data_IF_284107787591
#
_entry.id   IF_284107787591
#
_cell.length_a   1.000
_cell.length_b   1.000
_cell.length_c   1.000
_cell.angle_alpha   90.00
_cell.angle_beta   90.00
_cell.angle_gamma   90.00
#
_symmetry.space_group_name_H-M   'P 1'
#
loop_
_entity.id
_entity.type
_entity.pdbx_description
1 polymer ?
#
# COMPACT_ATOMS: atom_id res chain seq x y z
N UNK A 1 7.33 41.04 55.45
CA UNK A 1 7.14 40.03 53.82
C UNK A 1 8.48 40.13 53.49
N UNK A 2 9.51 41.09 53.48
CA UNK A 2 10.72 41.10 52.62
C UNK A 2 11.46 39.60 53.24
N UNK A 3 11.93 39.56 54.53
CA UNK A 3 12.25 38.09 54.82
C UNK A 3 11.79 36.87 53.78
N UNK A 4 10.54 36.97 54.03
CA UNK A 4 9.77 35.29 53.61
C UNK A 4 10.54 35.41 51.94
N UNK A 5 10.05 36.32 51.51
CA UNK A 5 10.40 36.32 49.64
C UNK A 5 11.89 36.08 49.50
N UNK A 6 12.81 36.44 50.33
CA UNK A 6 14.43 36.38 50.37
C UNK A 6 14.67 34.86 50.72
N UNK A 7 13.81 33.72 51.24
CA UNK A 7 13.80 32.56 51.62
C UNK A 7 13.39 31.45 50.89
N UNK A 8 12.70 32.60 50.07
CA UNK A 8 11.96 31.17 49.01
C UNK A 8 13.00 31.05 47.96
N UNK A 9 13.18 32.46 47.53
CA UNK A 9 14.52 32.45 46.68
C UNK A 9 15.66 32.16 47.09
N UNK A 10 16.38 31.35 48.02
CA UNK A 10 17.08 30.86 48.18
C UNK A 10 17.22 29.49 48.05
N UNK A 11 15.42 29.37 48.40
CA UNK A 11 15.03 28.18 48.21
C UNK A 11 15.22 27.20 47.04
N UNK A 12 14.61 27.86 45.84
CA UNK A 12 14.69 27.86 44.35
C UNK A 12 15.87 27.74 44.18
N UNK A 13 17.02 28.39 44.35
CA UNK A 13 18.15 28.59 43.66
C UNK A 13 19.21 26.98 44.25
N UNK A 14 18.68 27.04 45.74
CA UNK A 14 19.20 25.97 46.08
C UNK A 14 18.50 24.38 45.60
N UNK A 15 17.55 24.59 45.09
CA UNK A 15 16.80 23.31 44.88
C UNK A 15 17.06 22.85 42.89
N UNK A 16 17.64 24.08 42.08
CA UNK A 16 18.15 24.22 40.95
C UNK A 16 19.77 23.76 41.12
N UNK A 17 20.23 23.55 42.07
CA UNK A 17 22.03 23.16 42.12
C UNK A 17 22.13 22.23 42.38
N UNK A 18 20.53 21.46 43.35
CA UNK A 18 20.33 19.96 43.77
C UNK A 18 20.39 19.39 42.30
N UNK A 19 19.55 19.69 42.13
CA UNK A 19 18.51 19.37 40.22
C UNK A 19 20.10 19.07 39.31
N UNK A 20 20.63 20.29 38.88
CA UNK A 20 21.99 20.37 38.23
C UNK A 20 23.02 19.33 38.47
N UNK A 21 23.29 19.11 39.77
CA UNK A 21 24.02 18.25 40.22
C UNK A 21 23.58 16.85 40.00
N UNK A 22 22.28 16.34 40.41
CA UNK A 22 21.85 15.35 40.18
C UNK A 22 22.18 15.02 38.63
N UNK A 23 21.74 15.81 38.05
CA UNK A 23 22.01 15.75 35.98
C UNK A 23 23.50 15.22 35.91
N UNK A 24 24.44 16.46 36.32
CA UNK A 24 25.51 15.95 36.59
C UNK A 24 26.29 14.65 36.76
N UNK A 25 25.90 13.97 37.72
CA UNK A 25 26.14 12.38 38.77
C UNK A 25 25.55 11.43 37.39
N UNK A 26 24.44 11.36 36.50
CA UNK A 26 23.61 11.10 35.77
C UNK A 26 24.39 10.58 34.58
N UNK A 27 24.72 11.95 34.20
CA UNK A 27 25.97 12.12 32.93
C UNK A 27 27.06 10.93 33.09
N UNK A 28 27.39 11.13 34.11
CA UNK A 28 28.72 10.72 34.67
C UNK A 28 29.53 9.47 34.40
N UNK A 29 27.91 8.69 34.31
CA UNK A 29 28.13 6.81 34.21
C UNK A 29 28.10 6.44 32.91
N UNK A 30 28.39 7.15 31.90
CA UNK A 30 28.60 6.11 30.40
C UNK A 30 29.91 4.66 30.80
N UNK A 31 29.56 3.74 30.46
CA UNK A 31 29.98 2.67 30.83
C UNK A 31 31.48 2.55 29.73
N UNK A 32 32.63 1.97 30.30
CA UNK A 32 33.41 1.59 29.73
C UNK A 32 33.80 1.26 28.99
N UNK A 33 33.86 0.59 27.47
CA UNK A 33 33.90 0.00 26.43
C UNK A 33 34.71 -1.68 26.99
N UNK A 34 33.82 -2.97 27.31
CA UNK A 34 34.81 -3.99 27.33
C UNK A 34 35.55 -4.33 26.23
N UNK A 35 36.63 -5.12 26.57
CA UNK A 35 36.97 -5.11 25.06
C UNK A 35 36.77 -6.39 24.03
N UNK A 36 36.62 -6.60 22.72
CA UNK A 36 36.03 -6.91 21.83
C UNK A 36 36.40 -8.81 22.03
N UNK A 37 34.85 -9.19 22.47
CA UNK A 37 35.36 -10.90 22.16
C UNK A 37 35.70 -11.18 21.13
N UNK A 38 36.21 -11.71 20.27
CA UNK A 38 36.77 -12.47 19.37
C UNK A 38 35.53 -13.07 18.69
N UNK A 39 35.20 -12.48 17.86
CA UNK A 39 34.02 -12.86 16.62
C UNK A 39 34.11 -14.46 16.58
N UNK A 40 32.38 -14.69 16.52
CA UNK A 40 32.43 -16.30 16.96
C UNK A 40 32.18 -16.50 15.13
N UNK A 41 32.90 -17.75 14.51
CA UNK A 41 33.10 -18.39 12.80
C UNK A 41 31.54 -18.48 12.63
N UNK A 42 31.05 -17.16 11.21
CA UNK A 42 29.92 -17.69 10.74
C UNK A 42 28.60 -16.78 11.12
N UNK A 43 28.41 -15.75 12.02
CA UNK A 43 27.52 -15.18 12.45
C UNK A 43 28.23 -13.49 11.98
N UNK A 44 29.46 -12.47 12.64
CA UNK A 44 29.96 -11.50 12.64
C UNK A 44 30.23 -11.28 11.49
N UNK A 45 30.59 -12.07 9.92
CA UNK A 45 31.35 -11.78 9.25
C UNK A 45 30.37 -11.47 7.89
N UNK A 46 30.56 -10.57 7.39
CA UNK A 46 29.86 -10.33 6.22
C UNK A 46 30.77 -9.98 5.15
N UNK A 47 30.78 -11.00 4.10
CA UNK A 47 31.50 -11.22 2.91
C UNK A 47 32.11 -10.28 2.26
N UNK A 48 33.03 -9.89 2.29
CA UNK A 48 33.98 -8.71 1.76
C UNK A 48 34.04 -9.13 0.21
N UNK A 49 33.80 -8.28 -0.57
CA UNK A 49 34.38 -8.08 -2.35
C UNK A 49 35.79 -8.35 -1.72
N UNK A 50 36.63 -9.72 -1.90
CA UNK A 50 38.08 -10.15 -2.42
C UNK A 50 39.04 -10.69 -1.47
N UNK A 51 38.07 -11.78 -1.25
CA UNK A 51 38.62 -12.80 -0.56
C UNK A 51 38.44 -14.68 -0.81
N UNK A 52 38.08 -14.65 -2.40
CA UNK A 52 37.99 -15.92 -2.29
C UNK A 52 38.93 -16.33 -3.86
N UNK A 53 40.06 -15.66 -3.68
CA UNK A 53 41.30 -15.80 -4.82
C UNK A 53 42.69 -17.01 -4.02
N UNK A 54 41.90 -17.67 -3.27
CA UNK A 54 43.24 -18.72 -3.32
C UNK A 54 43.08 -20.11 -3.74
N UNK A 55 42.75 -20.53 -4.85
CA UNK A 55 42.63 -21.91 -5.18
C UNK A 55 44.20 -22.77 -4.55
N UNK A 56 43.73 -23.58 -4.15
CA UNK A 56 45.29 -24.39 -3.71
C UNK A 56 46.31 -24.45 -5.14
N UNK A 57 47.53 -24.74 -4.62
CA UNK A 57 48.49 -24.60 -5.94
C UNK A 57 48.96 -26.20 -6.00
N UNK A 58 48.05 -26.80 -5.93
CA UNK A 58 48.78 -28.52 -6.18
C UNK A 58 47.27 -29.00 -6.80
N UNK A 59 47.08 -28.67 -8.34
CA UNK A 59 46.59 -29.46 -8.90
C UNK A 59 46.95 -30.07 -10.50
N UNK A 60 47.40 -31.41 -10.75
CA UNK A 60 47.94 -31.29 -12.04
C UNK A 60 47.60 -30.73 -13.19
N UNK A 61 47.93 -29.88 -13.52
CA UNK A 61 47.63 -29.39 -15.13
C UNK A 61 48.09 -30.26 -16.22
N UNK A 62 46.82 -30.66 -16.57
CA UNK A 62 46.67 -31.73 -17.97
C UNK A 62 47.34 -30.79 -19.03
N UNK A 63 48.41 -31.55 -19.77
CA UNK A 63 48.04 -30.05 -21.28
C UNK A 63 47.74 -30.92 -22.03
N UNK A 64 47.72 -30.33 -23.44
CA UNK A 64 46.53 -30.36 -24.41
C UNK A 64 47.09 -31.32 -25.39
N UNK A 65 47.85 -32.57 -24.93
CA UNK A 65 48.44 -33.47 -26.07
C UNK A 65 48.28 -34.90 -24.90
N UNK A 66 46.74 -35.51 -25.60
CA UNK A 66 46.76 -36.86 -25.23
C UNK A 66 44.75 -37.06 -24.90
N UNK A 67 44.56 -36.84 -25.74
CA UNK A 67 42.76 -37.97 -26.41
C UNK A 67 43.02 -38.28 -27.64
N UNK A 68 42.95 -39.42 -27.63
CA UNK A 68 42.71 -40.15 -28.82
C UNK A 68 41.25 -39.98 -29.72
N UNK A 69 41.58 -39.65 -30.90
CA UNK A 69 40.21 -40.14 -31.74
C UNK A 69 39.83 -41.42 -31.43
N UNK A 70 38.47 -42.01 -30.69
CA UNK A 70 38.07 -43.34 -31.78
C UNK A 70 36.65 -43.11 -32.10
N UNK A 71 36.12 -43.07 -32.70
CA UNK A 71 35.26 -43.30 -34.10
C UNK A 71 33.72 -44.29 -33.75
N UNK A 72 32.78 -43.64 -33.47
CA UNK A 72 31.98 -44.98 -33.49
C UNK A 72 30.61 -43.94 -33.56
N UNK A 73 30.10 -43.84 -34.79
CA UNK A 73 28.47 -43.99 -35.39
C UNK A 73 27.90 -42.88 -35.00
N UNK A 74 27.97 -41.80 -36.73
CA UNK A 74 26.90 -41.00 -36.78
C UNK A 74 25.11 -41.66 -36.98
N UNK A 75 24.18 -41.07 -36.06
CA UNK A 75 23.10 -41.03 -36.32
C UNK A 75 22.61 -40.53 -37.27
N UNK A 76 21.92 -40.79 -38.39
CA UNK A 76 20.75 -40.50 -39.48
C UNK A 76 20.26 -39.24 -39.26
N UNK A 77 20.35 -37.97 -40.03
CA UNK A 77 19.85 -36.32 -39.43
C UNK A 77 18.03 -37.16 -40.16
N UNK A 78 16.95 -37.11 -39.87
CA UNK A 78 15.68 -37.36 -40.14
C UNK A 78 15.42 -35.76 -39.52
N UNK A 79 15.14 -35.05 -40.95
CA UNK A 79 14.88 -33.76 -41.04
C UNK A 79 13.43 -33.68 -40.46
N UNK A 80 12.83 -33.35 -38.94
CA UNK A 80 11.55 -32.67 -38.76
C UNK A 80 11.78 -31.03 -37.89
N UNK A 81 12.01 -30.29 -38.47
CA UNK A 81 12.40 -29.01 -37.75
C UNK A 81 11.45 -28.02 -38.61
N UNK A 82 10.26 -28.59 -38.56
CA UNK A 82 9.48 -27.48 -39.08
C UNK A 82 7.82 -27.85 -38.91
N UNK A 83 7.11 -27.50 -37.21
CA UNK A 83 6.04 -27.30 -36.52
C UNK A 83 6.44 -27.37 -35.13
N UNK A 84 7.36 -26.26 -34.70
CA UNK A 84 7.04 -26.00 -33.20
C UNK A 84 6.16 -24.90 -33.14
N UNK A 85 4.92 -25.12 -33.85
CA UNK A 85 4.46 -23.62 -33.66
C UNK A 85 4.23 -23.70 -32.33
N UNK A 86 4.09 -22.44 -31.76
CA UNK A 86 4.20 -21.72 -30.43
C UNK A 86 2.53 -21.68 -30.72
N UNK A 87 1.83 -22.03 -29.84
CA UNK A 87 0.38 -22.39 -29.59
C UNK A 87 0.57 -21.23 -28.40
N UNK A 88 0.32 -19.98 -28.86
CA UNK A 88 -0.41 -18.51 -27.89
C UNK A 88 -0.73 -19.54 -27.06
N UNK A 89 -0.90 -19.61 -25.72
CA UNK A 89 -1.86 -19.59 -25.12
C UNK A 89 -2.80 -18.84 -25.20
N UNK A 90 -4.09 -19.05 -26.22
CA UNK A 90 -5.44 -17.77 -26.55
C UNK A 90 -6.00 -18.30 -25.31
N UNK A 91 -5.78 -17.18 -24.37
CA UNK A 91 -6.71 -17.17 -23.03
C UNK A 91 -7.76 -16.37 -23.75
N UNK A 92 -8.90 -17.45 -23.05
CA UNK A 92 -10.48 -16.64 -23.63
C UNK A 92 -10.48 -15.43 -23.02
N UNK A 93 -11.00 -14.47 -23.89
CA UNK A 93 -11.22 -12.99 -22.92
C UNK A 93 -12.56 -13.14 -22.29
N UNK A 94 -12.17 -13.25 -20.59
CA UNK A 94 -13.06 -13.18 -19.69
C UNK A 94 -14.04 -11.85 -19.77
N UNK A 95 -15.49 -11.91 -19.95
CA UNK A 95 -16.48 -10.96 -19.27
C UNK A 95 -16.38 -10.94 -18.13
N UNK A 96 -15.98 -9.48 -17.12
CA UNK A 96 -15.83 -9.17 -16.15
C UNK A 96 -16.99 -9.03 -15.42
N UNK A 97 -17.69 -9.57 -14.02
CA UNK A 97 -18.77 -9.22 -13.61
C UNK A 97 -18.96 -7.39 -13.53
N UNK A 98 -19.92 -7.31 -13.83
CA UNK A 98 -20.59 -5.79 -13.45
C UNK A 98 -19.67 -5.19 -12.02
N UNK A 99 -19.37 -4.37 -12.02
CA UNK A 99 -19.31 -3.10 -10.65
C UNK A 99 -20.02 -3.03 -10.05
N UNK A 100 -21.49 -3.14 -10.40
CA UNK A 100 -23.03 -2.74 -9.69
C UNK A 100 -23.01 -4.34 -8.59
N UNK A 101 -23.38 -3.86 -7.59
CA UNK A 101 -23.32 -5.14 -6.65
C UNK A 101 -21.82 -5.95 -6.28
N UNK A 102 -20.72 -5.89 -6.49
CA UNK A 102 -19.56 -5.98 -5.88
C UNK A 102 -19.12 -5.46 -4.38
N UNK A 103 -19.69 -4.29 -4.46
CA UNK A 103 -20.19 -3.94 -3.46
C UNK A 103 -21.10 -4.42 -1.98
N UNK A 104 -22.46 -5.04 -2.71
CA UNK A 104 -23.01 -5.76 -1.63
C UNK A 104 -22.24 -7.13 -1.15
N UNK A 105 -21.62 -7.89 -1.87
CA UNK A 105 -21.04 -8.81 -1.57
C UNK A 105 -19.66 -8.52 -0.51
N UNK A 106 -18.87 -6.78 -0.52
CA UNK A 106 -18.35 -5.95 0.46
C UNK A 106 -19.19 -6.20 1.97
N UNK A 107 -20.42 -5.88 1.91
CA UNK A 107 -20.90 -5.72 3.35
C UNK A 107 -21.22 -6.97 3.97
N UNK A 108 -21.53 -7.93 3.18
CA UNK A 108 -21.17 -9.67 3.56
C UNK A 108 -20.16 -10.20 4.18
N UNK A 109 -19.31 -9.65 3.41
CA UNK A 109 -17.62 -9.58 3.43
C UNK A 109 -16.69 -8.85 4.95
N UNK A 110 -17.26 -7.54 5.03
CA UNK A 110 -16.91 -6.77 5.89
C UNK A 110 -17.51 -7.12 7.45
N UNK A 111 -18.83 -7.53 7.47
CA UNK A 111 -19.98 -7.80 8.05
C UNK A 111 -19.11 -9.21 9.35
N UNK A 112 -18.50 -9.81 8.42
CA UNK A 112 -17.91 -11.23 8.56
C UNK A 112 -16.73 -10.58 9.74
N UNK A 113 -15.64 -9.33 9.05
CA UNK A 113 -14.40 -9.23 9.76
C UNK A 113 -14.87 -8.15 10.43
N UNK A 114 -15.46 -7.14 10.69
CA UNK A 114 -16.26 -5.90 11.39
C UNK A 114 -16.86 -6.38 12.30
N UNK A 115 -17.61 -7.29 12.14
CA UNK A 115 -18.67 -7.66 13.56
C UNK A 115 -18.41 -7.30 14.77
N UNK A 116 -17.28 -7.24 15.41
CA UNK A 116 -16.82 -7.06 16.82
C UNK A 116 -16.85 -6.25 17.02
N UNK A 117 -16.45 -4.98 16.21
CA UNK A 117 -16.49 -3.68 16.67
C UNK A 117 -17.85 -2.78 16.47
N UNK A 118 -18.65 -2.84 15.88
CA UNK A 118 -19.73 -2.30 15.38
C UNK A 118 -20.96 -2.50 16.80
N UNK A 119 -20.75 -4.34 16.78
CA UNK A 119 -21.35 -4.51 17.81
C UNK A 119 -20.71 -4.45 19.66
N UNK A 120 -19.12 -4.40 19.36
CA UNK A 120 -18.86 -3.74 20.63
C UNK A 120 -19.15 -2.24 21.25
N UNK A 121 -18.92 -1.58 20.36
CA UNK A 121 -19.26 -0.41 20.30
C UNK A 121 -21.05 -0.06 20.75
N UNK A 122 -21.54 -0.79 19.77
CA UNK A 122 -23.05 -0.39 20.36
C UNK A 122 -23.80 -0.96 21.75
N UNK A 123 -22.60 -1.96 21.86
CA UNK A 123 -22.96 -2.58 23.03
C UNK A 123 -22.70 -1.71 24.18
N UNK A 124 -21.98 -0.72 24.55
CA UNK A 124 -21.29 -0.44 24.94
C UNK A 124 -21.80 0.89 25.26
N UNK A 125 -22.21 1.64 24.21
CA UNK A 125 -22.83 2.94 24.35
C UNK A 125 -24.58 2.68 24.71
N UNK A 126 -25.20 1.77 24.10
CA UNK A 126 -26.62 1.28 24.77
C UNK A 126 -26.95 1.06 26.03
N UNK A 127 -25.88 1.34 27.01
CA UNK A 127 -26.37 1.05 28.32
C UNK A 127 -26.73 2.53 29.20
N UNK A 128 -28.00 2.03 29.66
CA UNK A 128 -28.74 3.12 30.85
C UNK A 128 -27.40 4.04 31.70
N UNK A 129 -26.16 3.96 32.11
CA UNK A 129 -25.50 4.61 32.62
C UNK A 129 -23.82 4.74 31.46
N UNK A 130 -24.06 5.17 30.75
CA UNK A 130 -22.78 6.11 29.93
C UNK A 130 -21.20 6.38 31.18
N UNK A 131 -20.79 6.07 31.49
CA UNK A 131 -20.01 6.34 32.35
C UNK A 131 -18.19 6.70 31.89
N UNK A 132 -17.44 7.40 32.50
CA UNK A 132 -16.30 7.57 31.68
C UNK A 132 -15.46 6.19 31.63
N UNK A 133 -15.84 5.28 32.24
CA UNK A 133 -15.15 3.75 31.91
C UNK A 133 -15.50 3.14 30.93
N UNK A 134 -16.69 3.25 30.41
CA UNK A 134 -17.27 3.12 29.21
C UNK A 134 -16.95 3.67 28.14
N UNK A 135 -16.33 5.22 28.08
CA UNK A 135 -16.37 6.03 27.13
C UNK A 135 -14.54 5.51 27.20
N UNK A 136 -13.83 5.46 28.05
CA UNK A 136 -12.32 4.87 27.95
C UNK A 136 -12.36 3.68 26.62
N UNK A 137 -13.43 2.75 27.26
CA UNK A 137 -13.64 0.79 26.37
C UNK A 137 -13.78 1.59 25.10
N UNK A 138 -14.58 2.51 24.79
CA UNK A 138 -15.29 3.16 23.38
C UNK A 138 -13.76 3.51 22.62
N UNK A 139 -12.97 4.61 23.08
CA UNK A 139 -11.59 4.86 22.75
C UNK A 139 -10.81 4.05 22.54
N UNK A 140 -10.59 2.71 23.29
CA UNK A 140 -9.68 1.81 23.19
C UNK A 140 -9.98 0.81 21.89
N UNK A 141 -11.39 0.29 21.63
CA UNK A 141 -11.55 -0.21 20.58
C UNK A 141 -11.46 0.66 19.26
N UNK A 142 -12.08 2.03 19.17
CA UNK A 142 -11.56 3.04 18.11
C UNK A 142 -10.24 2.88 17.53
N UNK A 143 -9.08 3.33 18.64
CA UNK A 143 -8.32 3.08 18.34
C UNK A 143 -7.25 1.92 17.94
N UNK A 144 -7.92 1.02 18.75
CA UNK A 144 -7.19 -0.62 18.16
C UNK A 144 -7.61 -1.47 16.86
N UNK A 145 -8.66 -0.50 16.03
CA UNK A 145 -9.44 -0.40 14.73
C UNK A 145 -8.53 0.55 13.55
N UNK A 146 -7.58 1.35 14.19
CA UNK A 146 -6.73 1.95 13.17
C UNK A 146 -7.08 3.15 12.72
N UNK A 147 -8.39 4.02 13.58
CA UNK A 147 -9.31 4.56 13.02
C UNK A 147 -7.89 6.24 13.92
N UNK A 148 -6.63 6.26 14.97
CA UNK A 148 -5.83 7.09 15.30
C UNK A 148 -6.12 7.50 16.28
N UNK A 149 -5.37 8.55 16.90
CA UNK A 149 -5.61 9.18 18.27
C UNK A 149 -6.49 10.67 17.42
N UNK A 150 -6.16 11.21 16.78
CA UNK A 150 -6.52 12.69 16.82
C UNK A 150 -8.08 12.25 16.08
N UNK A 151 -8.87 11.46 15.32
CA UNK A 151 -9.38 10.86 14.29
C UNK A 151 -11.10 10.52 15.79
N UNK A 152 -10.03 9.55 16.79
CA UNK A 152 -10.45 8.93 17.81
C UNK A 152 -11.21 10.25 18.91
N UNK A 153 -10.13 11.04 19.10
CA UNK A 153 -10.71 11.65 20.04
C UNK A 153 -12.12 12.72 19.69
N UNK A 154 -11.51 13.42 18.48
CA UNK A 154 -12.74 14.27 17.80
C UNK A 154 -13.96 13.40 17.36
N UNK A 155 -14.02 11.87 16.92
CA UNK A 155 -15.41 11.21 17.10
C UNK A 155 -15.73 11.03 18.62
N UNK A 156 -15.15 11.19 19.24
CA UNK A 156 -15.54 10.85 20.98
C UNK A 156 -16.11 12.57 21.18
N UNK A 157 -15.70 13.39 21.18
CA UNK A 157 -15.86 14.24 21.67
C UNK A 157 -17.49 15.12 20.96
N UNK A 158 -17.40 14.67 19.84
CA UNK A 158 -18.60 15.05 18.95
C UNK A 158 -19.69 14.16 19.40
N UNK A 159 -19.72 12.99 19.44
CA UNK A 159 -20.83 11.89 19.68
C UNK A 159 -21.20 12.29 21.32
N UNK A 160 -20.31 12.09 22.64
CA UNK A 160 -20.45 13.00 23.45
C UNK A 160 -21.59 13.72 23.69
N UNK A 161 -20.73 15.25 23.11
CA UNK A 161 -21.93 16.01 22.52
C UNK A 161 -22.99 16.10 22.33
N UNK A 162 -23.42 15.09 21.13
CA UNK A 162 -24.52 15.10 20.60
C UNK A 162 -25.43 14.21 21.35
N UNK A 163 -25.21 13.29 21.52
CA UNK A 163 -25.91 12.01 22.66
C UNK A 163 -26.26 12.75 23.91
N UNK A 164 -25.60 14.05 24.74
CA UNK A 164 -26.22 14.72 25.23
C UNK A 164 -27.34 15.92 25.40
N UNK A 165 -26.68 16.36 23.87
CA UNK A 165 -27.82 17.43 23.39
C UNK A 165 -29.21 17.00 23.34
N UNK A 166 -29.33 15.70 22.57
CA UNK A 166 -30.14 15.26 21.47
C UNK A 166 -30.60 13.79 22.86
N UNK A 167 -30.69 13.40 23.83
CA UNK A 167 -31.04 12.86 24.86
C UNK A 167 -30.68 11.50 24.63
N UNK A 168 -30.46 10.77 23.59
CA UNK A 168 -30.18 9.42 22.59
C UNK A 168 -29.88 8.30 23.77
N UNK A 169 -31.09 7.33 23.78
CA UNK A 169 -30.57 6.42 25.16
C UNK A 169 -30.41 5.26 24.79
N UNK A 170 -31.54 4.59 23.68
CA UNK A 170 -31.84 3.58 22.94
C UNK A 170 -30.46 3.18 21.91
N UNK A 171 -30.51 1.84 21.66
CA UNK A 171 -29.09 1.29 20.78
C UNK A 171 -29.39 2.00 19.18
N UNK A 172 -30.31 2.22 18.90
CA UNK A 172 -30.81 2.76 17.76
C UNK A 172 -30.40 3.96 17.52
N UNK A 173 -30.85 5.07 18.46
CA UNK A 173 -30.96 6.45 18.01
C UNK A 173 -29.04 6.52 18.51
N UNK A 174 -28.26 6.00 19.27
CA UNK A 174 -26.85 6.16 19.72
C UNK A 174 -26.32 5.64 18.45
N UNK A 175 -26.50 4.26 17.57
CA UNK A 175 -26.21 4.13 16.45
C UNK A 175 -26.15 4.50 15.21
N UNK A 176 -27.34 5.40 15.16
CA UNK A 176 -27.33 6.59 14.05
C UNK A 176 -26.62 7.55 14.14
N UNK A 177 -26.19 8.36 15.36
CA UNK A 177 -25.46 9.41 15.67
C UNK A 177 -24.16 8.78 15.38
N UNK A 178 -23.52 7.48 15.64
CA UNK A 178 -22.08 7.14 15.97
C UNK A 178 -22.11 6.97 13.81
N UNK A 179 -23.09 6.54 13.34
CA UNK A 179 -23.21 6.22 12.06
C UNK A 179 -22.53 8.11 10.92
N UNK A 180 -23.46 8.74 11.53
CA UNK A 180 -23.67 10.44 11.29
C UNK A 180 -22.15 10.99 11.47
N UNK A 181 -21.47 10.60 12.82
CA UNK A 181 -19.93 10.83 12.85
C UNK A 181 -18.81 10.10 12.10
N UNK A 182 -19.17 9.05 12.06
CA UNK A 182 -18.03 8.27 11.25
C UNK A 182 -18.59 8.44 9.95
N UNK A 183 -19.93 8.46 9.40
CA UNK A 183 -19.13 9.08 8.07
C UNK A 183 -18.56 10.83 7.74
N UNK A 184 -19.11 11.73 8.71
CA UNK A 184 -18.00 13.01 9.12
C UNK A 184 -16.85 13.01 8.85
N UNK A 185 -16.61 11.70 9.46
CA UNK A 185 -14.72 11.67 9.19
C UNK A 185 -14.58 11.16 8.02
N UNK A 186 -14.73 10.35 7.29
CA UNK A 186 -14.61 9.34 6.09
C UNK A 186 -14.68 10.86 4.84
N UNK A 187 -15.70 11.90 4.92
CA UNK A 187 -16.36 12.78 4.06
C UNK A 187 -17.09 11.65 2.86
N UNK A 188 -17.72 11.57 2.70
CA UNK A 188 -18.88 11.59 1.24
C UNK A 188 -18.63 12.70 0.38
N UNK A 189 -17.81 13.67 0.78
CA UNK A 189 -18.24 14.96 -0.39
C UNK A 189 -16.65 14.94 -1.45
N UNK A 190 -15.82 14.21 -0.64
CA UNK A 190 -14.71 13.87 -1.77
C UNK A 190 -14.86 13.13 -3.00
N UNK A 191 -14.21 13.96 -4.03
CA UNK A 191 -14.47 12.96 -5.66
C UNK A 191 -13.67 11.41 -5.36
N UNK A 192 -14.58 10.93 -5.78
CA UNK A 192 -14.05 9.12 -5.72
C UNK A 192 -13.89 8.73 -6.80
N UNK A 193 -14.11 9.37 -7.90
CA UNK A 193 -13.98 8.87 -9.23
C UNK A 193 -12.75 8.58 -9.94
N UNK A 194 -12.06 7.08 -10.64
CA UNK A 194 -11.23 6.89 -11.32
C UNK A 194 -11.63 7.51 -12.69
N UNK A 195 -10.12 8.06 -13.08
CA UNK A 195 -10.65 9.14 -14.29
C UNK A 195 -10.21 8.05 -14.97
N UNK A 196 -11.08 7.99 -16.22
CA UNK A 196 -10.82 6.82 -17.71
C UNK A 196 -11.39 7.58 -18.82
N UNK A 197 -11.18 8.80 -19.26
CA UNK A 197 -11.11 9.87 -20.77
C UNK A 197 -11.01 11.53 -19.92
N UNK A 198 -10.21 11.98 -20.66
CA UNK A 198 -9.77 13.22 -20.01
C UNK A 198 -9.53 14.62 -21.17
N UNK A 199 -11.13 15.02 -21.51
CA UNK A 199 -10.70 15.67 -22.76
C UNK A 199 -10.33 15.34 -23.74
N UNK A 200 -10.62 14.63 -24.21
CA UNK A 200 -10.34 13.68 -25.36
C UNK A 200 -9.08 12.79 -25.83
N UNK A 201 -8.63 12.64 -24.18
CA UNK A 201 -7.50 11.57 -24.36
C UNK A 201 -7.70 10.55 -23.46
N UNK A 202 -6.69 9.68 -23.61
CA UNK A 202 -6.50 8.44 -22.51
C UNK A 202 -6.18 9.32 -20.90
N UNK A 203 -7.03 8.75 -19.98
CA UNK A 203 -6.89 8.91 -18.83
C UNK A 203 -5.32 8.37 -18.73
N UNK A 204 -4.27 9.15 -17.84
CA UNK A 204 -3.07 8.29 -17.01
C UNK A 204 -3.05 8.11 -16.31
N UNK A 205 -3.38 6.86 -15.17
CA UNK A 205 -2.99 6.07 -13.96
C UNK A 205 -1.77 5.34 -13.70
N UNK A 206 -1.09 6.26 -12.58
CA UNK A 206 0.16 5.76 -12.56
C UNK A 206 -0.18 5.22 -11.02
N UNK A 207 0.01 3.50 -10.81
CA UNK A 207 -0.19 2.44 -9.61
C UNK A 207 1.28 2.78 -8.98
N UNK A 208 0.85 3.09 -7.94
CA UNK A 208 2.18 3.71 -7.11
C UNK A 208 2.39 2.46 -5.36
N UNK A 209 3.05 2.43 -5.01
CA UNK A 209 3.36 1.94 -3.43
C UNK A 209 4.06 0.98 -3.39
N UNK A 210 4.32 0.00 -1.76
CA UNK A 210 5.51 -0.54 -1.42
C UNK A 210 5.25 -1.65 -2.07
N UNK A 211 6.31 -2.99 -2.11
CA UNK A 211 6.14 -3.97 -2.35
C UNK A 211 5.47 -4.95 -1.35
N UNK A 212 4.79 -5.92 -2.12
CA UNK A 212 3.49 -6.57 -1.08
C UNK A 212 2.29 -6.25 -0.60
N UNK A 213 1.94 -4.97 -1.22
CA UNK A 213 0.81 -4.16 -1.02
C UNK A 213 -0.35 -4.60 -2.15
N UNK A 214 0.21 -5.86 -2.90
CA UNK A 214 -0.87 -6.10 -3.89
C UNK A 214 -0.76 -4.96 -5.62
N UNK A 215 0.15 -4.21 -5.74
CA UNK A 215 -0.09 -2.82 -6.78
C UNK A 215 -0.35 -4.17 -8.38
N UNK A 216 0.60 -4.71 -8.71
CA UNK A 216 0.35 -5.37 -10.22
C UNK A 216 -1.46 -6.02 -9.68
N UNK A 217 -1.79 -6.58 -8.90
CA UNK A 217 -3.15 -7.73 -9.09
C UNK A 217 -3.81 -6.32 -9.04
N UNK A 218 -3.66 -4.70 -8.14
CA UNK A 218 -4.61 -4.33 -8.48
C UNK A 218 -4.10 -3.15 -9.86
N UNK A 219 -3.50 -3.41 -10.30
CA UNK A 219 -3.57 -2.41 -12.03
C UNK A 219 -4.21 -3.55 -12.74
N UNK A 220 -4.55 -4.76 -12.63
CA UNK A 220 -4.71 -6.14 -13.51
C UNK A 220 -6.49 -6.15 -12.53
N UNK A 221 -6.62 -5.92 -11.69
CA UNK A 221 -8.08 -6.05 -11.06
C UNK A 221 -8.95 -4.30 -11.83
N UNK A 222 -7.73 -3.53 -11.78
CA UNK A 222 -8.50 -2.19 -12.49
C UNK A 222 -8.57 -2.21 -13.87
N UNK A 223 -7.96 -3.25 -14.71
CA UNK A 223 -8.48 -2.93 -15.53
C UNK A 223 -9.71 -3.88 -15.75
N UNK A 224 -10.01 -5.06 -15.14
CA UNK A 224 -11.09 -5.61 -15.13
C UNK A 224 -12.22 -4.93 -14.91
N UNK A 225 -12.41 -3.88 -13.87
CA UNK A 225 -13.05 -2.98 -13.12
C UNK A 225 -13.79 -2.26 -14.77
N UNK A 226 -12.38 -1.35 -15.32
CA UNK A 226 -12.76 -0.59 -16.55
C UNK A 226 -13.18 -1.12 -17.38
N UNK A 227 -12.88 -2.52 -17.55
CA UNK A 227 -13.42 -3.18 -18.93
C UNK A 227 -14.95 -3.61 -19.14
N UNK A 228 -15.21 -3.75 -17.17
CA UNK A 228 -17.03 -4.23 -17.39
C UNK A 228 -17.54 -2.85 -17.21
N UNK A 229 -16.85 -1.35 -16.95
CA UNK A 229 -17.44 -0.57 -17.44
C UNK A 229 -17.79 0.04 -18.73
N UNK A 230 -17.61 -1.31 -19.47
CA UNK A 230 -17.05 -0.76 -21.06
C UNK A 230 -15.93 0.30 -21.31
N UNK A 231 -15.44 0.62 -20.68
CA UNK A 231 -13.72 1.06 -21.30
C UNK A 231 -12.94 0.77 -21.97
N UNK A 232 -11.93 1.23 -23.03
CA UNK A 232 -10.77 0.48 -23.42
C UNK A 232 -9.77 1.08 -22.95
N UNK A 233 -8.89 -0.05 -21.99
CA UNK A 233 -7.84 0.30 -21.43
C UNK A 233 -6.37 -0.72 -22.19
N UNK A 234 -4.81 0.32 -21.76
CA UNK A 234 -3.72 -0.54 -21.74
C UNK A 234 -3.16 -0.78 -20.97
N UNK A 235 -2.29 -1.54 -20.56
CA UNK A 235 -1.37 -1.68 -19.11
C UNK A 235 -0.17 -1.30 -19.81
N UNK A 236 0.68 -0.95 -18.23
CA UNK A 236 2.00 -0.32 -19.07
C UNK A 236 2.63 -1.38 -17.19
N UNK A 237 3.53 -2.25 -18.18
CA UNK A 237 4.56 -2.90 -17.30
C UNK A 237 5.79 -2.44 -16.76
N UNK A 238 5.76 -1.53 -16.02
CA UNK A 238 6.68 -0.24 -15.67
C UNK A 238 7.86 -1.28 -14.34
N UNK A 239 7.11 -2.12 -13.95
CA UNK A 239 8.14 -2.99 -12.82
C UNK A 239 9.16 -3.54 -13.68
N UNK A 240 10.51 -3.11 -14.30
CA UNK A 240 10.98 -3.84 -15.41
C UNK A 240 11.86 -4.38 -14.42
N UNK A 241 12.07 -4.14 -13.25
CA UNK A 241 13.36 -5.24 -12.38
C UNK A 241 12.38 -6.76 -11.56
N UNK A 242 11.39 -6.91 -12.38
CA UNK A 242 10.55 -8.19 -11.92
C UNK A 242 10.16 -8.75 -12.90
N UNK A 243 10.49 -9.42 -13.50
CA UNK A 243 9.84 -10.41 -14.63
C UNK A 243 8.50 -10.75 -14.36
N UNK A 244 8.48 -11.64 -13.19
CA UNK A 244 7.52 -12.43 -12.86
C UNK A 244 5.73 -10.94 -12.90
N UNK A 245 6.58 -9.92 -12.49
CA UNK A 245 5.39 -8.79 -12.09
C UNK A 245 4.80 -8.52 -13.68
N UNK A 246 5.40 -8.55 -14.57
CA UNK A 246 5.38 -7.96 -16.44
C UNK A 246 4.72 -9.19 -16.86
N UNK A 247 4.95 -10.45 -16.41
CA UNK A 247 4.52 -11.74 -16.79
C UNK A 247 2.88 -11.91 -16.25
N UNK A 248 2.40 -11.57 -14.72
CA UNK A 248 1.89 -11.68 -13.74
C UNK A 248 0.87 -10.36 -14.52
N UNK A 249 0.91 -9.28 -15.28
CA UNK A 249 0.58 -7.83 -15.96
C UNK A 249 -0.22 -8.25 -17.18
N UNK A 250 0.25 -9.39 -17.84
CA UNK A 250 0.63 -9.38 -19.33
C UNK A 250 -0.58 -10.78 -18.87
N UNK A 251 -0.74 -11.23 -18.34
CA UNK A 251 -1.95 -12.32 -17.71
C UNK A 251 -2.70 -12.09 -17.16
N UNK A 252 -2.94 -10.60 -16.79
CA UNK A 252 -4.66 -9.82 -16.30
C UNK A 252 -4.50 -9.36 -17.62
N UNK A 253 -3.36 -8.61 -18.54
CA UNK A 253 -4.44 -8.44 -19.79
C UNK A 253 -5.00 -8.88 -20.49
N UNK A 254 -4.16 -10.03 -21.01
CA UNK A 254 -5.05 -11.73 -21.63
C UNK A 254 -6.41 -11.77 -21.39
N UNK A 255 -6.51 -12.03 -20.29
CA UNK A 255 -7.63 -12.40 -19.45
C UNK A 255 -8.68 -11.17 -19.80
N UNK A 256 -8.30 -9.99 -20.34
CA UNK A 256 -9.78 -9.01 -20.47
C UNK A 256 -9.52 -8.21 -21.67
N UNK A 257 -8.88 -8.80 -22.70
CA UNK A 257 -8.13 -8.32 -24.05
C UNK A 257 -7.73 -6.37 -24.09
N UNK A 258 -6.89 -6.60 -22.82
CA UNK A 258 -5.93 -5.33 -22.91
C UNK A 258 -4.68 -5.19 -23.24
N UNK A 259 -4.56 -4.69 -23.97
CA UNK A 259 -3.36 -4.37 -24.75
C UNK A 259 -1.93 -4.14 -23.46
N UNK A 260 -0.81 -4.86 -22.69
CA UNK A 260 -0.04 -4.92 -22.49
C UNK A 260 1.47 -4.34 -23.08
N UNK A 261 2.02 -3.40 -23.14
CA UNK A 261 3.50 -2.68 -23.03
C UNK A 261 4.16 -2.74 -22.15
N UNK A 262 5.35 -3.52 -22.60
CA UNK A 262 6.26 -4.19 -21.59
C UNK A 262 7.95 -3.65 -22.20
N UNK A 263 8.93 -3.33 -21.44
CA UNK A 263 9.70 -3.42 -22.00
C UNK A 263 10.81 -4.71 -21.46
N UNK A 264 12.55 -4.45 -21.99
CA UNK A 264 13.42 -5.57 -21.30
C UNK A 264 13.52 -5.58 -19.78
N UNK A 265 13.94 -6.74 -19.22
CA UNK A 265 13.74 -6.57 -18.00
C UNK A 265 15.47 -6.06 -17.66
N UNK A 266 15.33 -5.29 -16.21
CA UNK A 266 16.28 -4.24 -16.10
C UNK A 266 16.18 -3.32 -17.20
N UNK A 267 14.68 -3.04 -17.95
CA UNK A 267 15.16 -1.82 -18.80
C UNK A 267 14.64 -0.95 -17.87
N UNK A 268 14.50 0.41 -18.68
CA UNK A 268 14.11 1.41 -18.30
C UNK A 268 12.35 2.06 -17.86
N UNK A 269 11.87 1.69 -16.70
CA UNK A 269 10.60 2.18 -16.16
C UNK A 269 9.81 3.36 -17.04
N UNK A 270 10.66 4.45 -17.01
CA UNK A 270 9.95 5.46 -18.04
C UNK A 270 10.11 5.56 -18.90
N UNK A 271 10.57 4.71 -19.85
CA UNK A 271 10.21 4.39 -21.55
C UNK A 271 9.73 3.36 -21.79
N UNK A 272 8.96 2.60 -20.84
CA UNK A 272 8.01 1.74 -20.95
C UNK A 272 6.31 2.47 -20.83
N UNK A 273 6.19 3.31 -19.25
CA UNK A 273 5.36 4.22 -19.09
C UNK A 273 5.01 4.76 -20.23
N UNK A 274 5.84 5.71 -21.15
CA UNK A 274 5.66 7.06 -21.99
C UNK A 274 5.55 6.09 -23.36
N UNK A 275 5.92 4.65 -23.50
CA UNK A 275 5.40 4.14 -24.83
C UNK A 275 3.97 3.77 -24.64
N UNK A 276 4.21 3.29 -23.62
CA UNK A 276 2.02 3.11 -22.93
C UNK A 276 1.57 4.15 -23.48
N UNK A 277 1.93 5.50 -22.76
CA UNK A 277 0.86 6.51 -22.99
C UNK A 277 0.61 6.92 -24.70
N UNK A 278 1.41 6.65 -25.44
CA UNK A 278 1.62 7.01 -26.54
C UNK A 278 0.87 5.75 -27.97
N UNK A 279 1.21 4.75 -27.47
CA UNK A 279 0.26 3.59 -27.97
C UNK A 279 -1.42 4.16 -27.62
N UNK A 280 -1.52 4.20 -26.43
CA UNK A 280 -3.07 4.52 -25.99
C UNK A 280 -3.58 5.75 -26.81
N UNK A 281 -2.84 6.85 -26.88
CA UNK A 281 -3.11 8.01 -27.44
C UNK A 281 -3.46 7.75 -28.72
N UNK A 282 -2.60 6.93 -29.36
CA UNK A 282 -2.82 7.10 -31.42
C UNK A 282 -4.10 5.84 -31.29
N UNK A 283 -3.91 4.62 -30.31
CA UNK A 283 -5.45 4.33 -30.84
C UNK A 283 -6.47 4.23 -30.47
N UNK A 284 -6.52 5.80 -29.29
CA UNK A 284 -8.09 6.60 -28.77
C UNK A 284 -8.39 5.65 -27.86
N UNK A 285 -8.25 5.24 -27.25
CA UNK A 285 -8.24 4.34 -25.73
C UNK A 285 -8.79 4.96 -25.06
N UNK A 286 -8.96 4.66 -23.52
CA UNK A 286 -9.57 5.43 -22.73
C UNK A 286 -9.28 5.67 -21.26
N UNK A 287 -8.07 4.06 -21.34
CA UNK A 287 -7.39 4.84 -20.13
C UNK A 287 -6.32 3.85 -19.79
N UNK A 288 -4.63 4.32 -19.42
CA UNK A 288 -3.47 3.88 -19.07
C UNK A 288 -3.41 3.64 -17.72
N UNK A 289 -2.91 2.19 -17.76
CA UNK A 289 -2.96 2.04 -15.99
C UNK A 289 -1.12 1.81 -16.23
N UNK A 290 -0.24 2.50 -15.29
CA UNK A 290 0.79 1.91 -15.92
C UNK A 290 1.43 1.16 -14.22
N UNK A 291 1.71 -0.25 -14.13
CA UNK A 291 2.27 -0.57 -12.76
C UNK A 291 3.45 -0.42 -12.01
N UNK A 292 4.23 0.15 -11.34
CA UNK A 292 5.61 0.88 -11.24
C UNK A 292 6.11 -0.40 -10.13
N UNK A 293 7.53 -0.18 -10.15
CA UNK A 293 8.11 -0.88 -8.91
C UNK A 293 7.19 0.34 -7.57
N UNK A 294 8.14 -1.30 -6.25
CA UNK A 294 7.46 -0.61 -4.75
C UNK A 294 8.93 -0.84 -3.91
N UNK A 295 9.98 -0.78 -4.64
CA UNK A 295 11.03 -1.33 -3.59
C UNK A 295 11.46 0.12 -2.58
N UNK A 296 10.89 0.05 -1.57
CA UNK A 296 11.29 1.24 -0.40
C UNK A 296 12.57 1.30 0.48
N UNK A 297 13.19 -0.33 0.24
CA UNK A 297 13.96 -0.22 1.12
C UNK A 297 15.41 0.40 0.05
N UNK A 298 15.38 1.25 -0.86
CA UNK A 298 16.29 2.13 -0.85
C UNK A 298 15.56 3.56 -1.19
N UNK A 299 14.98 4.03 -0.15
CA UNK A 299 13.78 5.88 -0.37
C UNK A 299 14.31 6.56 -1.79
N UNK A 300 15.77 6.56 -1.33
CA UNK A 300 15.97 7.56 -2.53
C UNK A 300 16.07 7.32 -3.65
N UNK A 301 16.18 5.99 -4.22
CA UNK A 301 16.51 5.69 -5.90
C UNK A 301 14.88 5.02 -6.50
N UNK A 302 13.87 4.79 -5.53
CA UNK A 302 12.59 4.40 -5.63
C UNK A 302 12.08 5.87 -6.26
N UNK A 303 12.13 6.70 -5.12
CA UNK A 303 11.61 8.11 -5.34
C UNK A 303 12.47 8.77 -6.33
N UNK A 304 13.45 8.66 -6.99
CA UNK A 304 13.71 9.56 -8.07
C UNK A 304 13.33 8.63 -9.39
N UNK A 305 13.55 7.26 -9.28
CA UNK A 305 12.68 6.71 -10.61
C UNK A 305 10.86 6.89 -10.82
N UNK A 306 10.28 6.93 -9.38
CA UNK A 306 8.50 7.60 -9.89
C UNK A 306 8.64 8.87 -10.37
N UNK A 307 9.40 9.79 -9.72
CA UNK A 307 9.60 11.10 -10.13
C UNK A 307 9.96 11.05 -11.78
N UNK A 308 10.98 10.46 -12.29
CA UNK A 308 11.26 10.44 -13.28
C UNK A 308 10.16 9.89 -14.28
N UNK A 309 9.47 8.84 -13.85
CA UNK A 309 8.38 8.13 -14.68
C UNK A 309 7.47 9.23 -14.93
N UNK A 310 6.91 9.95 -13.81
CA UNK A 310 5.84 10.84 -14.14
C UNK A 310 6.31 12.27 -14.71
N UNK A 311 7.47 12.44 -14.92
CA UNK A 311 8.27 13.68 -15.85
C UNK A 311 8.79 13.51 -16.67
N UNK A 312 8.46 11.92 -17.05
CA UNK A 312 8.80 11.87 -18.64
C UNK A 312 7.47 11.36 -19.73
N UNK A 313 6.56 10.68 -18.76
CA UNK A 313 4.83 10.75 -19.46
C UNK A 313 4.57 12.01 -19.82
N UNK A 314 4.97 13.04 -18.73
CA UNK A 314 4.14 14.47 -18.58
C UNK A 314 4.89 15.30 -20.13
N UNK A 315 5.78 14.90 -20.42
CA UNK A 315 6.26 15.13 -22.03
C UNK A 315 5.45 15.29 -22.96
N UNK A 316 4.16 13.51 -23.07
CA UNK A 316 3.08 13.14 -23.85
C UNK A 316 1.93 13.75 -23.58
N UNK A 317 1.91 13.22 -22.25
CA UNK A 317 0.19 13.31 -21.35
C UNK A 317 0.62 13.61 -20.01
N UNK A 318 0.06 14.65 -19.99
CA UNK A 318 -0.61 15.05 -18.22
C UNK A 318 -1.16 13.47 -17.77
N UNK A 319 -0.30 13.14 -16.53
CA UNK A 319 -0.83 12.45 -15.16
C UNK A 319 -2.08 12.40 -14.61
N UNK A 320 -2.99 11.49 -14.99
CA UNK A 320 -4.31 12.41 -14.60
C UNK A 320 -4.95 11.45 -12.87
N UNK A 321 -4.04 10.76 -12.85
CA UNK A 321 -4.14 9.59 -11.58
C UNK A 321 -3.06 9.25 -10.71
N UNK A 322 -2.48 9.58 -10.01
CA UNK A 322 -1.64 8.60 -8.97
C UNK A 322 -2.22 7.99 -8.09
N UNK A 323 -2.47 6.76 -8.03
CA UNK A 323 -3.28 5.71 -6.86
C UNK A 323 -2.02 4.43 -6.38
N UNK A 324 -2.03 5.45 -4.84
CA UNK A 324 -1.58 4.65 -3.68
C UNK A 324 -1.95 3.77 -3.75
N UNK A 325 -1.31 2.06 -3.61
CA UNK A 325 -1.48 1.05 -3.25
C UNK A 325 -1.04 0.67 -1.67
N UNK A 326 -2.22 0.66 -0.60
CA UNK A 326 -1.78 -0.01 0.53
C UNK A 326 -2.67 -1.01 1.43
N UNK A 327 -1.92 -1.75 2.00
CA UNK A 327 -2.05 -2.66 2.79
C UNK A 327 -3.01 -2.74 4.04
N UNK A 328 -4.34 -2.71 4.21
CA UNK A 328 -5.13 -2.42 5.30
C UNK A 328 -4.53 -2.97 6.88
N UNK A 329 -3.88 -4.31 6.44
CA UNK A 329 -3.11 -4.72 7.10
C UNK A 329 -1.72 -4.16 8.50
N UNK A 330 -1.40 -3.59 7.28
CA UNK A 330 -0.28 -2.56 8.09
C UNK A 330 -0.79 -1.68 9.31
N UNK A 331 -2.00 -1.31 8.92
CA UNK A 331 -2.02 0.20 9.96
C UNK A 331 -1.42 1.65 9.98
N UNK A 332 -0.64 1.77 11.18
CA UNK A 332 0.55 2.78 11.26
C UNK A 332 1.36 3.20 10.59
N UNK A 333 1.86 1.57 10.20
CA UNK A 333 3.32 1.62 9.33
C UNK A 333 2.74 1.76 7.69
N UNK A 334 1.11 1.77 7.05
CA UNK A 334 1.02 2.05 6.07
C UNK A 334 0.89 3.34 5.93
N UNK A 335 0.70 4.13 6.77
CA UNK A 335 0.95 5.69 7.08
C UNK A 335 2.17 6.59 6.88
N UNK A 336 2.72 5.89 7.53
CA UNK A 336 4.45 6.16 7.48
C UNK A 336 4.63 6.17 5.90
N UNK A 337 4.42 5.35 5.39
CA UNK A 337 4.82 5.03 3.87
C UNK A 337 4.12 5.38 3.13
N UNK A 338 2.98 5.92 3.08
CA UNK A 338 1.93 7.05 2.20
C UNK A 338 2.23 8.12 2.36
N UNK A 339 3.08 8.89 3.58
CA UNK A 339 3.42 10.31 3.91
C UNK A 339 4.66 10.33 2.54
N UNK A 340 5.51 8.99 2.75
CA UNK A 340 7.04 9.62 1.67
C UNK A 340 7.12 9.43 0.53
N UNK A 341 5.18 8.62 -0.01
CA UNK A 341 5.29 8.97 -1.61
C UNK A 341 4.90 9.94 -1.79
N UNK A 342 3.62 10.53 -0.98
CA UNK A 342 3.09 11.74 -1.48
C UNK A 342 3.71 13.04 -1.03
N UNK A 343 5.10 12.89 -0.52
CA UNK A 343 6.23 13.92 -0.86
C UNK A 343 6.69 14.01 -2.19
N UNK A 344 6.83 12.83 -2.53
CA UNK A 344 7.40 12.87 -3.92
C UNK A 344 6.65 12.88 -5.47
N UNK A 345 5.44 11.82 -5.27
CA UNK A 345 4.75 11.83 -6.31
C UNK A 345 3.09 12.62 -5.94
N UNK A 346 2.60 13.29 -6.59
CA UNK A 346 1.29 13.83 -6.37
C UNK A 346 -0.04 13.06 -6.57
N UNK A 347 -0.26 12.29 -5.35
CA UNK A 347 -0.52 11.24 -5.15
C UNK A 347 -2.64 11.60 -5.26
N UNK A 348 -3.12 11.27 -6.06
CA UNK A 348 -4.89 11.83 -5.98
C UNK A 348 -5.67 10.92 -5.49
N UNK A 349 -5.21 9.92 -5.48
CA UNK A 349 -6.26 8.60 -4.84
C UNK A 349 -5.35 7.22 -3.86
N UNK A 350 -6.48 6.73 -3.19
CA UNK A 350 -5.82 5.59 -2.64
C UNK A 350 -6.36 3.91 -3.33
N UNK A 351 -5.67 3.17 -2.61
CA UNK A 351 -6.35 1.79 -2.87
C UNK A 351 -6.06 1.36 -2.06
N UNK A 352 -7.23 0.24 -1.02
CA UNK A 352 -7.04 -0.37 -0.16
C UNK A 352 -6.88 -1.58 -0.21
N UNK A 353 -5.99 -2.82 -0.21
CA UNK A 353 -6.40 -3.81 -0.15
C UNK A 353 -6.65 -4.87 1.15
N UNK A 354 -6.75 -5.87 1.10
CA UNK A 354 -6.47 -7.12 2.03
C UNK A 354 -7.89 -6.36 2.79
N UNK A 355 -8.60 -5.41 2.95
CA UNK A 355 -9.66 -5.02 4.02
C UNK A 355 -10.69 -6.05 4.15
N UNK A 356 -10.69 -7.22 3.35
CA UNK A 356 -11.58 -8.70 3.86
C UNK A 356 -10.92 -9.44 5.43
N UNK A 357 -9.68 -9.13 5.00
CA UNK A 357 -8.65 -9.88 6.19
C UNK A 357 -8.19 -9.39 7.77
N UNK A 358 -9.07 -8.34 8.28
CA UNK A 358 -8.73 -7.29 9.02
C UNK A 358 -10.03 -7.09 9.92
N UNK A 359 -9.87 -6.16 11.23
CA UNK A 359 -10.67 -6.02 11.87
C UNK A 359 -10.25 -4.07 12.14
N UNK A 360 -9.03 -4.13 11.00
CA UNK A 360 -8.59 -2.85 11.21
C UNK A 360 -9.14 -1.86 10.09
N UNK A 361 -10.27 -1.63 10.33
CA UNK A 361 -11.52 -0.79 9.33
C UNK A 361 -10.76 0.83 9.27
N UNK A 362 -10.85 1.22 10.45
CA UNK A 362 -10.36 2.91 10.84
C UNK A 362 -9.38 3.16 10.11
N UNK A 363 -8.23 2.34 9.27
CA UNK A 363 -7.08 3.14 8.53
C UNK A 363 -7.77 3.56 7.35
N UNK A 364 -8.97 3.72 7.21
CA UNK A 364 -9.20 4.72 5.99
C UNK A 364 -9.43 6.27 6.26
N UNK A 365 -10.14 6.42 7.15
CA UNK A 365 -10.10 7.47 8.05
C UNK A 365 -8.65 8.17 8.25
N UNK A 366 -7.68 7.69 8.74
CA UNK A 366 -6.47 7.97 9.14
C UNK A 366 -5.82 8.42 7.79
N UNK A 367 -5.39 8.00 6.70
CA UNK A 367 -4.86 7.37 5.69
C UNK A 367 -5.37 8.64 4.71
N UNK A 368 -6.75 8.89 4.84
CA UNK A 368 -7.81 10.26 3.64
C UNK A 368 -7.25 11.35 4.27
N UNK A 369 -6.93 11.11 6.04
CA UNK A 369 -6.49 12.50 7.01
C UNK A 369 -5.39 13.00 6.20
N UNK A 370 -4.28 12.00 6.67
CA UNK A 370 -3.03 12.46 6.37
C UNK A 370 -2.56 12.65 5.42
N UNK A 371 -3.35 11.87 4.36
CA UNK A 371 -3.02 12.32 2.49
C UNK A 371 -3.53 13.44 2.18
N UNK A 372 -4.96 14.39 3.10
CA UNK A 372 -5.69 14.50 2.00
C UNK A 372 -6.52 13.92 0.90
N UNK A 373 -6.28 13.01 0.76
CA UNK A 373 -6.57 12.76 -0.77
C UNK A 373 -7.72 11.20 0.03
N UNK A 374 -8.57 11.16 -1.08
CA UNK A 374 -10.14 10.17 -1.04
C UNK A 374 -9.59 8.66 -1.18
N UNK A 375 -9.94 7.63 -0.19
CA UNK A 375 -10.31 6.36 -0.63
C UNK A 375 -10.72 5.70 -2.03
N UNK A 376 -10.34 5.85 -3.18
CA UNK A 376 -10.98 5.68 -4.22
C UNK A 376 -11.73 4.30 -4.58
N UNK A 377 -10.90 3.06 -4.20
CA UNK A 377 -11.12 1.42 -4.28
C UNK A 377 -10.66 1.07 -3.41
N UNK A 378 -11.65 -0.30 -2.88
CA UNK A 378 -10.89 -1.13 -1.77
C UNK A 378 -10.66 -2.31 -3.03
N UNK A 379 -9.50 -3.47 -2.09
CA UNK A 379 -9.81 -4.61 -2.65
C UNK A 379 -10.12 -5.80 -1.52
N UNK A 380 -11.09 -6.49 -1.64
CA UNK A 380 -12.46 -7.57 -1.05
C UNK A 380 -12.02 -8.77 -1.17
N UNK A 381 -10.52 -9.33 -1.45
CA UNK A 381 -10.16 -10.58 -1.45
C UNK A 381 -9.19 -10.97 -2.81
N UNK A 382 -8.98 -12.24 -3.07
CA UNK A 382 -7.89 -12.63 -3.97
C UNK A 382 -8.57 -13.35 -5.29
N UNK A 383 -10.36 -13.05 -4.80
CA UNK A 383 -10.68 -12.92 -6.71
C UNK A 383 -10.14 -12.31 -7.58
N UNK A 384 -10.92 -12.50 -8.93
CA UNK A 384 -10.05 -12.05 -10.04
C UNK A 384 -11.31 -10.37 -9.84
N UNK A 385 -12.81 -10.52 -9.46
CA UNK A 385 -13.47 -9.50 -9.22
C UNK A 385 -13.81 -8.83 -7.95
N UNK A 386 -12.75 -8.86 -7.10
CA UNK A 386 -12.56 -8.69 -5.72
C UNK A 386 -11.84 -7.27 -5.71
N UNK A 387 -12.23 -6.32 -6.28
CA UNK A 387 -12.29 -4.45 -6.60
C UNK A 387 -13.23 -4.00 -7.11
N UNK A 388 -13.32 -3.33 -6.24
CA UNK A 388 -14.76 -2.27 -5.78
C UNK A 388 -14.56 -0.62 -5.89
N UNK A 389 -15.29 0.32 -6.22
CA UNK A 389 -15.25 1.68 -5.56
C UNK A 389 -15.07 1.70 -4.39
N UNK A 390 -15.11 2.42 -4.11
CA UNK A 390 -14.70 2.82 -2.43
C UNK A 390 -16.34 3.38 -2.52
N UNK A 391 -17.33 3.36 -1.75
CA UNK A 391 -18.45 4.42 -1.75
C UNK A 391 -18.88 4.28 0.19
N UNK A 392 -18.55 5.46 0.45
CA UNK A 392 -18.69 6.11 2.15
C UNK A 392 -19.72 5.59 2.87
N UNK A 393 -20.61 5.45 2.04
CA UNK A 393 -22.24 5.04 3.01
C UNK A 393 -22.24 3.71 3.28
N UNK A 394 -21.51 2.57 2.35
CA UNK A 394 -21.66 1.37 2.53
C UNK A 394 -20.87 0.95 3.40
N UNK A 395 -19.39 1.92 3.13
CA UNK A 395 -18.32 0.83 4.09
C UNK A 395 -18.68 1.42 5.59
N UNK A 396 -19.35 2.69 6.42
CA UNK A 396 -19.53 2.99 7.73
C UNK A 396 -20.67 2.06 7.55
N UNK A 397 -22.00 2.19 6.72
CA UNK A 397 -22.96 0.95 7.35
C UNK A 397 -22.48 -1.15 7.80
N UNK A 398 -21.57 -1.23 6.93
CA UNK A 398 -20.85 -2.34 7.09
C UNK A 398 -19.73 -2.03 8.40
N UNK A 399 -19.17 -1.13 8.88
CA UNK A 399 -18.55 -1.37 10.20
C UNK A 399 -19.14 -1.58 11.34
N UNK A 400 -20.61 -1.10 11.00
CA UNK A 400 -21.78 -1.03 12.32
C UNK A 400 -22.39 -1.84 11.91
N UNK A 401 -22.50 -2.87 11.43
CA UNK A 401 -23.65 -4.25 10.24
C UNK A 401 -23.66 -5.15 11.94
#
# INVERSE_FOLDING_TARGET
MESLTWYVVIAVVLLGFVIGAGIALMRGRGSTPSAPSKPRPGIDYAPGVGDDDSVPRDTPRRSVTDVATNVLDEPEAEADAADAVSTEAVWEVEAPEPTKGRLHRLRERLARSNNALGKGLLSLLARDDVDEDTWEQVEEILLTADLGVAATTELMDRLRSRIQVEGARDAESVRSLLRDELLALVDPTMDRTVQTKVNGRPAVILVVGVNGTGKTTTSGKLARVLVADGRTVLLGAADTFRAAAAEQLQTWGDRVGAVVVRGPEGGDPASVAFEAVEVAGNAGLDAVVVDTAGRLHTKMGLMDELGKVKRVVEKNSQVDEVLLVLDATTGQNGLVQARVFAEVVDVTGIVLTKLDGTAKGGIVVSVQRELGVPVKLVGLGEGPDDLAPFEAEEFVDALLA
#
